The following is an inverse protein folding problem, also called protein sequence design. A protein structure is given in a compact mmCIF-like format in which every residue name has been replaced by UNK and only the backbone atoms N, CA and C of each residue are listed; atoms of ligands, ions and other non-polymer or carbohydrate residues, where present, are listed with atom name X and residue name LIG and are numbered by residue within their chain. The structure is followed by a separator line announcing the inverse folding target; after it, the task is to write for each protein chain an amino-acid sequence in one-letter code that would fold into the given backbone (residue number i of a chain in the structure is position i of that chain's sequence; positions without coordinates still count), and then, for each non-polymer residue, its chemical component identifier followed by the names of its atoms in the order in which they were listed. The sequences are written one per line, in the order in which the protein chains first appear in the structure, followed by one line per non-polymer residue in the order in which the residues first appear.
data_IF_792942940940
#
_entry.id   IF_792942940940
#
_cell.length_a   1.000
_cell.length_b   1.000
_cell.length_c   1.000
_cell.angle_alpha   90.00
_cell.angle_beta   90.00
_cell.angle_gamma   90.00
#
_symmetry.space_group_name_H-M   'P 1'
#
loop_
_entity.id
_entity.type
_entity.pdbx_description
1 polymer ?
#
# COMPACT_ATOMS: atom_id res chain seq x y z
N UNK A 1 -15.29 -4.15 6.33
CA UNK A 1 -14.63 -4.99 7.49
C UNK A 1 -13.38 -3.89 8.10
N UNK A 2 -12.77 -4.43 9.32
CA UNK A 2 -11.78 -4.26 10.21
C UNK A 2 -11.04 -5.12 10.41
N UNK A 3 -9.87 -5.57 10.25
CA UNK A 3 -9.04 -6.20 10.86
C UNK A 3 -7.77 -5.40 12.17
N UNK A 4 -7.42 -6.64 12.81
CA UNK A 4 -6.01 -5.83 13.78
C UNK A 4 -5.68 -7.24 13.58
N UNK A 5 -4.14 -7.48 13.62
CA UNK A 5 -2.92 -8.19 14.36
C UNK A 5 -2.24 -7.74 13.59
N UNK A 6 -1.06 -8.57 14.73
CA UNK A 6 0.63 -8.18 14.35
C UNK A 6 1.32 -7.84 13.24
N UNK A 7 0.70 -9.77 12.75
CA UNK A 7 0.88 -9.55 10.74
C UNK A 7 -0.01 -9.95 10.20
N UNK A 8 -0.05 -9.55 9.15
CA UNK A 8 -1.28 -9.82 8.64
C UNK A 8 -0.79 -10.28 6.90
N UNK A 9 -0.98 -11.27 6.42
CA UNK A 9 -1.17 -12.03 5.42
C UNK A 9 -2.21 -12.52 4.84
N UNK A 10 -2.95 -12.28 3.38
CA UNK A 10 -4.11 -12.92 3.03
C UNK A 10 -4.06 -11.95 1.71
N UNK A 11 -5.32 -12.63 0.80
CA UNK A 11 -6.11 -12.24 -0.12
C UNK A 11 -7.19 -11.54 0.12
N UNK A 12 -7.46 -9.90 0.26
CA UNK A 12 -9.09 -9.42 0.88
C UNK A 12 -9.93 -9.86 -0.45
N UNK A 13 -11.37 -9.78 0.63
CA UNK A 13 -12.25 -9.57 -0.72
C UNK A 13 -12.29 -8.04 -1.37
N UNK A 14 -12.90 -8.26 -2.49
CA UNK A 14 -13.47 -6.99 -3.25
C UNK A 14 -14.40 -5.91 -2.46
N UNK A 15 -14.27 -5.85 -1.22
CA UNK A 15 -15.13 -4.70 -0.37
C UNK A 15 -14.30 -3.90 0.52
N UNK A 16 -14.51 -2.47 0.71
CA UNK A 16 -14.03 -1.70 1.48
C UNK A 16 -13.41 -2.61 3.19
N UNK A 17 -12.39 -2.07 3.25
CA UNK A 17 -11.57 -2.84 4.43
C UNK A 17 -10.72 -1.81 4.66
N UNK A 18 -10.83 -1.68 6.15
CA UNK A 18 -9.43 -1.26 7.15
C UNK A 18 -9.00 -2.26 7.69
N UNK A 19 -7.22 -2.21 7.82
CA UNK A 19 -7.01 -2.80 8.58
C UNK A 19 -5.61 -2.17 9.30
N UNK A 20 -5.02 -2.80 10.30
CA UNK A 20 -4.07 -2.68 11.09
C UNK A 20 -3.50 -3.16 12.11
N UNK A 21 -1.62 -3.16 11.42
CA UNK A 21 -0.97 -4.73 11.78
C UNK A 21 0.39 -3.25 11.83
N UNK A 22 1.62 -4.68 12.94
CA UNK A 22 2.63 -3.92 12.67
C UNK A 22 3.36 -4.34 11.27
N UNK A 23 3.17 -5.24 10.77
CA UNK A 23 3.72 -5.62 9.02
C UNK A 23 2.88 -6.55 8.87
N UNK A 24 2.75 -6.07 7.30
CA UNK A 24 1.42 -5.98 6.61
C UNK A 24 2.13 -6.47 4.70
N UNK A 25 1.95 -7.35 4.48
CA UNK A 25 1.80 -8.13 3.38
C UNK A 25 0.90 -8.69 2.64
N UNK A 26 0.40 -8.34 1.63
CA UNK A 26 -0.81 -8.07 0.82
C UNK A 26 -0.85 -8.58 -0.92
N UNK A 27 -1.43 -9.09 -1.65
CA UNK A 27 -1.87 -9.09 -3.26
C UNK A 27 -3.46 -9.22 -2.91
N UNK A 28 -4.21 -7.50 -3.66
CA UNK A 28 -5.25 -7.60 -3.38
C UNK A 28 -5.70 -7.24 -4.73
N UNK A 29 -6.90 -7.64 -5.03
CA UNK A 29 -7.51 -7.51 -6.54
C UNK A 29 -8.53 -6.01 -6.28
N UNK A 30 -9.19 -4.57 -6.83
CA UNK A 30 -9.86 -4.29 -7.42
C UNK A 30 -10.21 -3.05 -6.12
N UNK A 31 -9.74 -3.17 -5.05
CA UNK A 31 -10.91 -2.17 -4.07
C UNK A 31 -10.20 -1.09 -3.18
N UNK A 32 -10.84 -0.20 -2.91
CA UNK A 32 -10.25 1.38 -2.18
C UNK A 32 -10.23 1.19 -0.54
N UNK A 33 -9.21 0.68 0.15
CA UNK A 33 -8.80 0.50 1.39
C UNK A 33 -8.30 1.41 1.78
N UNK A 34 -8.16 1.24 3.18
CA UNK A 34 -7.15 1.88 3.97
C UNK A 34 -6.27 1.22 5.22
N UNK A 35 -4.96 1.36 5.29
CA UNK A 35 -4.21 0.54 5.82
C UNK A 35 -3.43 1.90 6.95
N UNK A 36 -3.08 1.09 8.36
CA UNK A 36 -2.01 1.50 8.93
C UNK A 36 -1.08 0.30 9.49
N UNK A 37 0.30 0.78 9.05
CA UNK A 37 1.21 -0.31 9.43
C UNK A 37 2.79 0.13 9.91
N UNK A 38 3.42 -0.46 10.57
CA UNK A 38 4.79 -0.23 10.26
C UNK A 38 5.64 -0.40 9.76
N UNK A 39 5.18 -1.73 8.93
CA UNK A 39 5.78 -2.03 7.68
C UNK A 39 4.96 -2.70 6.85
N UNK A 40 4.64 -1.90 5.52
CA UNK A 40 3.73 -2.26 4.44
C UNK A 40 4.57 -2.70 2.98
N UNK A 41 4.23 -3.93 2.55
CA UNK A 41 4.74 -4.43 1.58
C UNK A 41 3.86 -5.02 0.86
N UNK A 42 3.46 -4.39 -0.78
CA UNK A 42 1.92 -4.52 -1.92
C UNK A 42 2.32 -4.73 -3.14
N UNK A 43 1.71 -5.49 -3.70
CA UNK A 43 1.33 -5.97 -5.03
C UNK A 43 0.13 -6.08 -5.37
N UNK A 44 -0.83 -4.76 -6.53
CA UNK A 44 -1.75 -4.24 -6.90
C UNK A 44 -1.49 -4.09 -8.08
N UNK A 45 -2.77 -4.84 -9.08
CA UNK A 45 -3.12 -4.05 -10.42
C UNK A 45 -3.44 -2.88 -10.02
N UNK A 46 -4.90 -2.66 -9.38
CA UNK A 46 -5.66 -1.58 -10.40
C UNK A 46 -6.38 -0.77 -8.86
N UNK A 47 -6.01 -0.10 -8.11
CA UNK A 47 -7.38 1.02 -7.40
C UNK A 47 -6.50 1.88 -6.24
N UNK A 48 -7.45 3.01 -6.05
CA UNK A 48 -7.12 3.90 -5.55
C UNK A 48 -7.27 3.63 -3.78
N UNK A 49 -5.86 3.57 -2.91
CA UNK A 49 -5.67 3.60 -1.90
C UNK A 49 -5.07 4.37 -1.56
N UNK A 50 -5.51 4.50 0.57
CA UNK A 50 -4.54 5.47 1.35
C UNK A 50 -3.91 4.71 1.88
N UNK A 51 -2.19 5.17 2.83
CA UNK A 51 -1.46 3.96 3.23
C UNK A 51 -1.15 5.23 3.83
N UNK A 52 -0.41 4.53 5.47
CA UNK A 52 0.21 5.42 6.68
C UNK A 52 1.05 4.14 6.71
N UNK A 53 2.39 4.12 6.68
CA UNK A 53 3.70 3.40 7.24
C UNK A 53 4.50 4.29 7.58
N UNK A 54 5.74 3.56 8.34
CA UNK A 54 6.59 4.00 8.82
C UNK A 54 7.65 3.36 7.39
N UNK A 55 7.50 2.53 7.44
CA UNK A 55 8.27 1.97 6.10
C UNK A 55 7.47 1.05 4.85
N UNK A 56 7.15 1.96 3.63
CA UNK A 56 6.14 0.98 2.62
C UNK A 56 7.10 0.89 1.05
N UNK A 57 7.03 -0.26 1.15
CA UNK A 57 7.48 -1.20 -0.43
C UNK A 57 6.48 -1.43 -1.29
N UNK A 58 6.52 -1.50 -2.58
CA UNK A 58 5.45 -1.12 -3.27
C UNK A 58 6.19 -1.80 -4.90
N UNK A 59 5.08 -2.43 -5.68
CA UNK A 59 5.30 -2.92 -7.47
C UNK A 59 3.93 -2.87 -7.54
N UNK A 60 3.29 -1.12 -8.48
CA UNK A 60 2.62 -1.07 -9.09
C UNK A 60 2.56 -0.86 -10.84
N UNK A 61 1.60 -1.35 -11.38
CA UNK A 61 1.06 -0.83 -12.80
C UNK A 61 0.53 0.09 -13.11
N UNK A 62 -0.83 0.60 -12.39
CA UNK A 62 -1.79 1.73 -13.02
C UNK A 62 -2.51 1.76 -11.71
N UNK A 63 -2.54 3.10 -11.16
CA UNK A 63 -3.46 3.82 -10.02
C UNK A 63 -3.45 4.55 -9.21
N UNK A 64 -4.14 6.20 -9.27
CA UNK A 64 -3.95 7.07 -8.24
C UNK A 64 -3.82 6.57 -6.67
N UNK A 65 -2.75 6.87 -6.11
CA UNK A 65 -2.76 6.91 -4.38
C UNK A 65 -2.09 7.72 -3.50
N UNK A 66 -2.41 7.41 -2.21
CA UNK A 66 -1.50 8.69 -1.57
C UNK A 66 -1.13 7.92 -0.30
N UNK A 67 -0.14 7.95 -0.61
CA UNK A 67 1.33 6.95 0.52
C UNK A 67 1.24 8.35 1.87
N UNK A 68 1.45 8.47 2.91
CA UNK A 68 2.67 8.92 4.09
C UNK A 68 3.32 7.79 4.49
N UNK A 69 4.88 8.41 4.73
CA UNK A 69 5.52 7.13 5.18
C UNK A 69 7.06 7.70 5.53
N UNK A 70 7.81 6.97 6.23
CA UNK A 70 8.75 7.69 6.51
C UNK A 70 9.91 7.64 5.65
N UNK A 71 9.65 6.20 5.64
CA UNK A 71 10.63 5.49 4.15
C UNK A 71 9.65 5.07 2.78
N UNK A 72 9.67 5.22 1.74
CA UNK A 72 8.95 5.22 0.64
C UNK A 72 9.80 4.17 -0.41
N UNK A 73 9.41 2.95 -1.14
CA UNK A 73 10.48 2.01 -2.04
C UNK A 73 9.40 1.55 -3.06
N UNK A 74 9.36 1.81 -4.21
CA UNK A 74 8.36 1.59 -5.22
C UNK A 74 9.10 1.28 -6.54
N UNK A 75 8.05 0.54 -7.36
CA UNK A 75 8.30 0.50 -9.08
C UNK A 75 7.05 0.63 -9.53
N UNK A 76 7.38 1.16 -10.40
CA UNK A 76 6.03 1.94 -11.11
C UNK A 76 6.24 2.09 -13.29
N UNK A 77 4.93 1.98 -13.57
CA UNK A 77 4.63 1.89 -14.84
C UNK A 77 3.79 2.86 -15.78
N UNK A 78 3.99 4.01 -14.72
CA UNK A 78 3.39 5.50 -14.85
C UNK A 78 1.68 5.36 -14.79
N UNK A 79 1.45 6.27 -13.12
CA UNK A 79 0.23 6.64 -13.47
C UNK A 79 0.18 7.75 -12.10
N UNK A 80 -0.30 9.12 -11.73
CA UNK A 80 -0.27 10.29 -11.07
C UNK A 80 -0.59 9.30 -9.51
N UNK A 81 0.32 9.96 -8.80
CA UNK A 81 0.86 9.81 -7.25
C UNK A 81 0.83 10.55 -6.19
N UNK A 82 0.65 10.67 -5.21
CA UNK A 82 0.92 11.65 -4.45
C UNK A 82 1.44 10.82 -2.96
N UNK A 83 3.25 11.29 -2.56
CA UNK A 83 3.66 10.70 -2.10
C UNK A 83 4.01 11.28 -1.01
N UNK A 84 4.41 11.52 0.14
CA UNK A 84 5.01 12.56 1.39
C UNK A 84 5.55 11.56 2.29
N UNK A 85 6.99 11.74 1.97
CA UNK A 85 7.47 10.85 2.56
C UNK A 85 9.21 11.60 2.88
N UNK A 86 9.90 10.72 4.06
CA UNK A 86 11.11 11.57 4.45
C UNK A 86 12.31 11.14 3.70
N UNK A 87 12.54 9.29 2.90
CA UNK A 87 12.93 8.80 2.18
C UNK A 87 12.25 8.24 0.85
N UNK A 88 12.77 8.81 -0.15
CA UNK A 88 12.01 8.49 -1.45
C UNK A 88 12.73 7.64 -2.08
N UNK A 89 12.51 6.27 -2.61
CA UNK A 89 13.40 5.63 -3.66
C UNK A 89 12.04 5.53 -4.80
N UNK A 90 12.63 5.17 -5.98
CA UNK A 90 11.77 4.96 -7.43
C UNK A 90 12.81 4.34 -8.52
N UNK A 91 11.64 3.16 -8.56
CA UNK A 91 12.08 2.89 -10.11
C UNK A 91 11.45 2.54 -10.99
N UNK A 92 11.57 3.34 -12.29
CA UNK A 92 10.74 2.84 -13.67
C UNK A 92 10.86 1.41 -14.65
N UNK A 93 9.96 1.10 -14.92
CA UNK A 93 10.18 -0.04 -15.65
C UNK A 93 9.83 0.18 -16.50
#
# INVERSE_FOLDING_TARGET
MSWRSDRFSHVMPYSPHVVRSDRFSHVMPCSPHVVRSDRFSHVMPYSPHVVRSDRFSHVMPYSPHVVRSDRFSHVMLCSPHVVRSDRFSHVIL
#
